data_IF_344695236259
#
_entry.id   IF_344695236259
#
_cell.length_a   1.000
_cell.length_b   1.000
_cell.length_c   1.000
_cell.angle_alpha   90.00
_cell.angle_beta   90.00
_cell.angle_gamma   90.00
#
_symmetry.space_group_name_H-M   'P 1'
#
loop_
_entity.id
_entity.type
_entity.pdbx_description
1 polymer ?
#
# COMPACT_ATOMS: atom_id res chain seq x y z
N UNK A 1 -24.07 31.46 9.22
CA UNK A 1 -23.39 30.42 10.97
C UNK A 1 -23.30 29.67 10.05
N UNK A 2 -22.07 29.24 10.00
CA UNK A 2 -21.31 27.90 9.92
C UNK A 2 -20.33 28.19 11.24
N UNK A 3 -20.51 27.57 12.24
CA UNK A 3 -18.91 27.76 13.26
C UNK A 3 -18.41 26.37 12.25
N UNK A 4 -17.14 26.91 11.50
CA UNK A 4 -15.52 26.46 11.52
C UNK A 4 -14.90 26.72 12.91
N UNK A 5 -14.87 25.45 13.20
CA UNK A 5 -14.27 24.82 14.73
C UNK A 5 -12.53 25.26 14.31
N UNK A 6 -12.11 26.22 15.48
CA UNK A 6 -10.53 26.26 14.84
C UNK A 6 -9.61 25.66 14.95
N UNK A 7 -10.09 24.14 15.53
CA UNK A 7 -9.31 23.57 16.10
C UNK A 7 -9.13 21.86 14.97
N UNK A 8 -9.39 22.09 13.66
CA UNK A 8 -9.28 21.39 13.05
C UNK A 8 -7.84 21.15 12.09
N UNK A 9 -7.82 22.84 11.31
CA UNK A 9 -6.43 22.57 10.83
C UNK A 9 -4.64 22.26 10.98
N UNK A 10 -4.37 22.06 12.38
CA UNK A 10 -3.40 21.19 12.61
C UNK A 10 -2.79 19.99 12.72
N UNK A 11 -4.49 18.98 12.63
CA UNK A 11 -4.56 17.41 12.44
C UNK A 11 -4.37 17.35 10.78
N UNK A 12 -5.31 17.90 10.42
CA UNK A 12 -4.91 17.80 8.63
C UNK A 12 -3.71 17.85 7.98
N UNK A 13 -2.90 18.89 8.37
CA UNK A 13 -1.77 19.49 8.02
C UNK A 13 -0.61 18.34 8.28
N UNK A 14 -0.88 17.73 9.74
CA UNK A 14 0.06 16.73 10.18
C UNK A 14 -0.21 15.33 9.44
N UNK A 15 -1.32 15.09 9.27
CA UNK A 15 -1.77 14.02 8.61
C UNK A 15 -1.37 13.94 7.45
N UNK A 16 -1.38 14.94 6.46
CA UNK A 16 -0.77 14.91 5.11
C UNK A 16 0.36 14.99 4.67
N UNK A 17 1.29 15.58 6.10
CA UNK A 17 2.68 15.35 6.78
C UNK A 17 3.48 13.90 6.27
N UNK A 18 2.12 13.09 7.00
CA UNK A 18 2.38 11.30 7.34
C UNK A 18 2.41 11.10 5.71
N UNK A 19 1.10 10.96 4.85
CA UNK A 19 1.00 10.54 3.85
C UNK A 19 2.31 11.00 3.19
N UNK A 20 2.83 12.50 2.99
CA UNK A 20 4.34 12.72 2.21
C UNK A 20 5.11 11.56 2.57
N UNK A 21 5.24 11.41 3.84
CA UNK A 21 6.47 10.64 4.07
C UNK A 21 6.16 9.24 3.60
N UNK A 22 5.27 8.31 4.01
CA UNK A 22 4.26 7.27 3.57
C UNK A 22 5.18 7.24 1.92
N UNK A 23 5.15 7.94 1.12
CA UNK A 23 4.71 8.60 -0.24
C UNK A 23 6.38 8.43 -0.23
N UNK A 24 7.27 8.96 0.12
CA UNK A 24 8.34 8.57 0.30
C UNK A 24 9.18 7.59 0.14
N UNK A 25 8.79 6.50 1.26
CA UNK A 25 8.99 5.38 1.07
C UNK A 25 8.44 4.28 0.36
N UNK A 26 6.63 4.47 -0.76
CA UNK A 26 6.75 3.55 -1.50
C UNK A 26 7.35 3.88 -3.07
N UNK A 27 6.96 5.11 -3.43
CA UNK A 27 7.93 6.11 -4.33
C UNK A 27 8.68 4.91 -4.89
N UNK A 28 9.73 4.30 -4.56
CA UNK A 28 11.04 3.52 -5.63
C UNK A 28 9.96 1.88 -5.96
N UNK A 29 8.94 1.78 -5.26
CA UNK A 29 8.34 0.64 -5.92
C UNK A 29 7.34 1.02 -6.61
N UNK A 30 6.61 2.35 -6.84
CA UNK A 30 5.68 2.99 -7.49
C UNK A 30 6.08 3.53 -8.64
N UNK A 31 7.61 3.58 -8.83
CA UNK A 31 8.23 4.15 -9.60
C UNK A 31 8.31 3.16 -10.66
N UNK A 32 8.92 1.83 -10.07
CA UNK A 32 9.52 0.58 -10.68
C UNK A 32 8.32 0.49 -11.60
N UNK A 33 6.86 -0.18 -10.89
CA UNK A 33 5.84 -0.56 -11.43
C UNK A 33 5.67 0.48 -12.81
N UNK A 34 5.60 1.66 -12.91
CA UNK A 34 5.43 2.82 -13.97
C UNK A 34 6.47 2.29 -14.70
N UNK A 35 7.55 2.12 -14.54
CA UNK A 35 8.96 1.98 -15.41
C UNK A 35 9.25 0.23 -16.24
N UNK A 36 9.16 -0.33 -15.28
CA UNK A 36 9.16 -2.05 -15.75
C UNK A 36 8.21 -2.09 -17.13
N UNK A 37 7.11 -1.85 -17.38
CA UNK A 37 5.83 -2.28 -18.89
C UNK A 37 6.26 -1.32 -19.47
N UNK A 38 7.40 0.07 -19.29
CA UNK A 38 7.45 0.80 -20.40
C UNK A 38 8.94 0.39 -20.59
N UNK A 39 9.75 -0.35 -20.26
CA UNK A 39 10.94 -1.07 -20.71
C UNK A 39 10.88 -2.51 -21.38
N UNK A 40 9.68 -2.98 -20.97
CA UNK A 40 9.46 -4.19 -21.72
C UNK A 40 9.17 -3.85 -22.90
N UNK A 41 8.06 -3.13 -23.38
CA UNK A 41 7.16 -2.24 -23.94
C UNK A 41 9.02 -1.92 -25.45
N UNK A 42 9.66 -1.06 -24.97
CA UNK A 42 10.92 -1.01 -25.22
C UNK A 42 11.44 -1.80 -26.47
N UNK A 43 11.96 -2.85 -25.51
CA UNK A 43 12.34 -4.31 -25.64
C UNK A 43 11.91 -4.92 -27.06
N UNK A 44 10.23 -5.33 -26.85
CA UNK A 44 9.65 -5.57 -27.62
C UNK A 44 10.00 -5.25 -28.80
N UNK A 45 9.60 -3.73 -28.55
CA UNK A 45 9.59 -3.22 -30.35
C UNK A 45 11.07 -2.91 -31.05
N UNK A 46 11.78 -3.21 -29.89
CA UNK A 46 13.94 -3.18 -30.30
C UNK A 46 13.46 -4.83 -31.33
N UNK A 47 12.99 -5.81 -30.56
CA UNK A 47 12.72 -7.42 -31.10
C UNK A 47 11.68 -7.57 -32.14
N UNK A 48 11.03 -6.85 -32.83
CA UNK A 48 10.14 -6.68 -33.78
C UNK A 48 10.74 -5.65 -35.02
N UNK A 49 12.02 -5.16 -34.63
CA UNK A 49 12.51 -4.03 -35.75
C UNK A 49 13.14 -5.21 -36.74
N UNK A 50 14.02 -6.24 -35.67
CA UNK A 50 14.85 -7.77 -36.03
C UNK A 50 14.30 -8.49 -36.07
N UNK A 51 14.65 -8.95 -37.40
CA UNK A 51 14.00 -10.75 -38.68
C UNK A 51 14.83 -11.60 -38.04
N UNK A 52 14.28 -12.15 -37.27
CA UNK A 52 14.92 -13.94 -36.55
C UNK A 52 16.15 -14.48 -38.03
N UNK A 53 16.85 -14.99 -37.95
CA UNK A 53 17.78 -15.22 -39.19
C UNK A 53 17.34 -17.09 -39.03
N UNK A 54 17.23 -17.31 -40.29
CA UNK A 54 16.64 -18.68 -40.69
C UNK A 54 15.11 -18.55 -40.27
N UNK A 55 14.21 -18.06 -39.82
CA UNK A 55 12.75 -17.99 -39.56
C UNK A 55 12.04 -17.94 -41.01
N UNK A 56 11.15 -18.89 -41.35
CA UNK A 56 10.29 -18.77 -42.70
C UNK A 56 9.46 -17.95 -42.52
N UNK A 57 8.45 -17.35 -43.43
CA UNK A 57 7.66 -16.16 -43.16
C UNK A 57 6.16 -16.23 -42.56
N UNK A 58 6.01 -17.65 -42.41
CA UNK A 58 4.41 -17.76 -41.88
C UNK A 58 5.17 -17.86 -39.82
N UNK A 59 6.55 -18.28 -39.66
CA UNK A 59 6.97 -18.22 -38.05
C UNK A 59 7.27 -16.84 -37.59
N UNK A 60 7.84 -15.54 -39.05
CA UNK A 60 8.16 -14.52 -38.60
C UNK A 60 6.38 -13.97 -38.43
N UNK A 61 5.23 -13.93 -39.25
CA UNK A 61 4.15 -13.46 -39.15
C UNK A 61 3.78 -13.57 -37.97
N UNK A 62 3.98 -15.07 -37.34
CA UNK A 62 3.09 -15.25 -35.98
C UNK A 62 3.81 -14.59 -35.05
N UNK A 63 5.01 -14.97 -35.04
CA UNK A 63 6.37 -14.00 -33.80
C UNK A 63 5.55 -12.59 -33.96
N UNK A 64 5.87 -11.89 -35.23
CA UNK A 64 5.55 -10.74 -35.22
C UNK A 64 3.87 -9.98 -34.27
N UNK A 65 3.39 -11.10 -34.68
CA UNK A 65 1.64 -10.83 -34.40
C UNK A 65 1.68 -11.02 -32.15
N UNK A 66 2.26 -12.33 -32.47
CA UNK A 66 2.45 -12.20 -30.57
C UNK A 66 3.49 -10.69 -30.23
N UNK A 67 4.38 -10.49 -30.66
CA UNK A 67 5.19 -9.43 -30.07
C UNK A 67 4.37 -7.90 -29.86
N UNK A 68 3.69 -7.64 -31.10
CA UNK A 68 2.48 -6.59 -31.45
C UNK A 68 1.54 -6.61 -30.03
N UNK A 69 0.86 -7.90 -30.03
CA UNK A 69 -0.24 -8.05 -28.82
C UNK A 69 0.20 -7.62 -27.58
N UNK A 70 1.38 -8.11 -27.29
CA UNK A 70 2.35 -8.16 -25.91
C UNK A 70 3.04 -6.77 -25.62
N UNK A 71 3.32 -5.89 -26.47
CA UNK A 71 3.76 -4.86 -26.49
C UNK A 71 2.30 -3.57 -26.40
N UNK A 72 1.11 -4.11 -27.01
CA UNK A 72 -0.15 -2.98 -26.86
C UNK A 72 -0.88 -3.63 -25.23
N UNK A 73 -0.18 -4.61 -24.80
CA UNK A 73 -0.50 -5.21 -23.18
C UNK A 73 -0.05 -4.34 -22.59
N UNK A 74 1.42 -4.85 -22.97
CA UNK A 74 2.84 -3.64 -21.88
C UNK A 74 2.27 -2.20 -21.96
N UNK A 75 1.78 -1.76 -22.92
CA UNK A 75 1.89 0.08 -23.05
C UNK A 75 0.27 -0.10 -22.38
N UNK A 76 -1.01 -0.79 -22.61
CA UNK A 76 -2.26 -0.47 -21.50
C UNK A 76 -2.04 -0.56 -19.89
N UNK A 77 -0.91 -1.61 -20.19
CA UNK A 77 -0.86 -1.36 -18.72
C UNK A 77 0.15 -1.00 -17.58
N UNK A 78 0.72 -0.08 -18.71
CA UNK A 78 1.62 0.98 -18.44
C UNK A 78 0.62 2.47 -18.09
N UNK A 79 -0.20 2.26 -18.80
CA UNK A 79 -0.98 3.71 -18.83
C UNK A 79 -1.68 3.52 -17.52
N UNK A 80 -2.03 2.32 -17.34
CA UNK A 80 -3.70 2.20 -16.28
C UNK A 80 -2.33 2.35 -15.27
N UNK A 81 -1.11 1.68 -14.91
CA UNK A 81 -0.42 2.19 -14.03
C UNK A 81 -0.09 3.25 -13.62
N UNK A 82 0.32 4.08 -14.49
CA UNK A 82 0.31 5.89 -14.52
C UNK A 82 -0.79 6.65 -14.18
N UNK A 83 -2.14 6.34 -14.47
CA UNK A 83 -3.40 6.77 -14.30
C UNK A 83 -3.85 6.59 -12.59
N UNK A 84 -3.12 5.60 -12.17
CA UNK A 84 -3.46 4.92 -11.26
C UNK A 84 -2.80 5.61 -9.83
N UNK A 85 -1.44 6.41 -10.25
CA UNK A 85 -0.50 7.39 -9.55
C UNK A 85 -1.11 8.35 -8.66
N UNK A 86 -1.93 8.81 -9.58
CA UNK A 86 -2.79 9.99 -9.07
C UNK A 86 -3.42 9.88 -7.92
N UNK A 87 -4.41 8.38 -7.85
CA UNK A 87 -5.04 7.86 -6.86
C UNK A 87 -4.17 8.25 -5.39
N UNK A 88 -2.96 8.40 -5.61
CA UNK A 88 -2.41 8.59 -3.75
C UNK A 88 -1.63 9.58 -3.82
N UNK A 89 -2.11 10.80 -4.66
CA UNK A 89 -2.22 12.67 -4.37
C UNK A 89 -3.69 12.80 -4.02
N UNK A 90 -4.69 12.34 -4.99
CA UNK A 90 -5.90 13.05 -4.25
C UNK A 90 -7.02 11.52 -4.30
N UNK A 91 -7.68 12.30 -3.09
CA UNK A 91 -8.75 11.34 -2.70
C UNK A 91 -10.08 11.13 -3.42
N UNK A 92 -10.07 10.17 -4.93
CA UNK A 92 -11.71 10.18 -5.17
C UNK A 92 -12.60 9.75 -5.00
N UNK A 93 -12.53 9.12 -3.38
CA UNK A 93 -13.96 8.66 -2.91
C UNK A 93 -14.08 7.32 -3.32
N UNK A 94 -12.91 6.37 -3.78
CA UNK A 94 -13.26 4.91 -3.90
C UNK A 94 -13.31 4.18 -3.03
N UNK A 95 -13.63 3.01 -3.30
CA UNK A 95 -14.01 1.87 -1.73
C UNK A 95 -13.32 0.62 -2.40
N UNK A 96 -12.17 -0.32 -1.58
CA UNK A 96 -12.27 -1.59 -2.25
C UNK A 96 -12.56 -2.60 -1.20
N UNK A 97 -12.70 -3.91 -1.22
CA UNK A 97 -12.56 -4.99 -0.34
C UNK A 97 -11.07 -4.94 0.43
N UNK A 98 -10.99 -5.25 1.10
CA UNK A 98 -9.69 -4.93 2.54
C UNK A 98 -8.95 -6.03 2.10
N UNK A 99 -9.37 -7.40 1.72
CA UNK A 99 -8.22 -8.07 1.10
C UNK A 99 -7.66 -7.30 0.04
N UNK A 100 -8.08 -6.69 -0.91
CA UNK A 100 -7.43 -5.93 -2.23
C UNK A 100 -6.33 -5.07 -1.27
N UNK A 101 -6.95 -4.43 -0.79
CA UNK A 101 -6.13 -3.20 -0.05
C UNK A 101 -5.05 -3.89 0.87
N UNK A 102 -4.98 -4.99 1.65
CA UNK A 102 -4.07 -5.74 2.05
C UNK A 102 -2.92 -6.17 1.42
N UNK A 103 -2.94 -6.96 -0.24
CA UNK A 103 -2.58 -7.42 -1.07
C UNK A 103 -1.90 -6.10 -1.64
N UNK A 104 -2.52 -4.97 -1.92
CA UNK A 104 -1.66 -3.86 -2.57
C UNK A 104 -0.25 -3.14 -1.84
N UNK A 105 -0.87 -3.34 0.06
CA UNK A 105 0.53 -2.93 0.73
C UNK A 105 1.15 -4.08 0.83
N UNK A 106 1.25 -5.96 1.11
CA UNK A 106 1.80 -6.31 0.65
C UNK A 106 3.21 -6.19 -0.29
N UNK A 107 2.70 -5.85 -1.60
CA UNK A 107 3.40 -5.81 -2.98
C UNK A 107 4.33 -4.12 -2.19
N UNK A 108 3.71 -3.30 -1.94
CA UNK A 108 4.27 -2.12 -1.40
C UNK A 108 5.49 -2.55 -0.44
N UNK A 109 5.85 -3.16 0.20
CA UNK A 109 6.26 -3.37 1.10
C UNK A 109 7.54 -4.61 0.87
N UNK A 110 7.26 -5.23 -0.13
CA UNK A 110 8.11 -6.15 -0.53
C UNK A 110 9.79 -6.00 -0.35
N UNK A 111 9.77 -4.77 -1.61
CA UNK A 111 11.40 -4.41 -0.97
C UNK A 111 11.88 -4.10 0.70
N UNK A 112 10.96 -3.82 1.33
CA UNK A 112 11.95 -3.22 2.59
C UNK A 112 11.97 -4.22 3.79
N UNK A 113 10.82 -5.44 3.69
CA UNK A 113 11.00 -6.76 4.14
C UNK A 113 12.13 -7.24 3.38
N UNK A 114 12.21 -7.27 2.51
CA UNK A 114 13.45 -8.53 1.57
C UNK A 114 14.64 -7.92 2.36
N UNK A 115 14.99 -6.75 2.33
CA UNK A 115 16.01 -6.15 2.59
C UNK A 115 16.25 -5.90 4.23
N UNK A 116 15.39 -6.03 4.83
CA UNK A 116 15.55 -5.70 6.71
C UNK A 116 15.39 -7.23 6.93
N UNK A 117 15.20 -8.65 6.38
CA UNK A 117 15.12 -9.95 6.99
C UNK A 117 13.83 -9.99 7.77
N UNK A 118 13.17 -9.23 8.58
CA UNK A 118 12.13 -9.23 8.84
C UNK A 118 10.49 -9.82 7.80
N UNK A 119 9.81 -10.62 8.87
CA UNK A 119 8.35 -11.07 7.77
C UNK A 119 7.48 -10.36 8.57
N UNK A 120 6.51 -9.97 7.68
CA UNK A 120 4.84 -10.14 8.09
C UNK A 120 4.46 -11.06 7.72
N UNK A 121 3.13 -11.82 8.68
CA UNK A 121 2.21 -12.52 8.09
C UNK A 121 1.15 -11.85 7.92
N UNK A 122 0.91 -12.45 6.78
CA UNK A 122 -0.68 -11.19 6.40
C UNK A 122 -1.72 -12.02 6.72
N UNK A 123 -2.63 -11.88 6.72
CA UNK A 123 -4.15 -12.41 7.03
C UNK A 123 -4.82 -13.17 5.70
N UNK A 124 -5.12 -14.69 6.14
CA UNK A 124 -5.34 -15.23 4.93
C UNK A 124 -6.99 -14.70 4.59
N UNK A 125 -7.44 -14.79 5.75
CA UNK A 125 -9.24 -14.00 5.57
C UNK A 125 -9.61 -13.49 6.18
N UNK A 126 -8.97 -11.91 5.50
CA UNK A 126 -9.58 -10.51 6.03
C UNK A 126 -11.52 -10.46 6.38
N UNK A 127 -11.53 -10.05 6.78
CA UNK A 127 -13.44 -9.61 7.27
C UNK A 127 -13.42 -8.86 5.98
N UNK A 128 -15.14 -9.19 5.06
CA UNK A 128 -15.15 -8.85 3.85
C UNK A 128 -15.97 -7.47 4.06
N UNK A 129 -14.92 -6.27 4.26
CA UNK A 129 -15.24 -4.96 4.44
C UNK A 129 -14.77 -4.32 3.03
N UNK A 130 -15.78 -3.48 2.55
CA UNK A 130 -15.27 -2.27 1.66
C UNK A 130 -14.45 -1.15 2.55
N UNK A 131 -13.46 -0.60 2.09
CA UNK A 131 -12.58 0.48 2.69
C UNK A 131 -12.53 1.47 1.43
N UNK A 132 -12.06 2.99 2.31
CA UNK A 132 -11.86 4.35 2.13
C UNK A 132 -10.60 3.88 1.47
N UNK A 133 -9.88 3.45 -0.03
CA UNK A 133 -8.80 3.30 -0.69
C UNK A 133 -7.64 3.73 -0.22
N UNK A 134 -7.96 5.61 -0.41
CA UNK A 134 -6.49 6.76 -0.16
C UNK A 134 -6.11 6.42 1.46
N UNK A 135 -7.31 6.43 2.66
CA UNK A 135 -7.28 6.39 3.78
C UNK A 135 -6.19 5.22 4.00
N UNK A 136 -7.02 4.36 3.95
CA UNK A 136 -6.41 3.12 4.26
C UNK A 136 -5.16 2.30 3.78
N UNK A 137 -4.85 2.66 2.75
CA UNK A 137 -3.50 2.58 2.28
C UNK A 137 -2.21 3.59 2.91
N UNK A 138 -2.65 4.27 3.24
CA UNK A 138 -1.88 5.11 4.00
C UNK A 138 -1.47 5.13 5.51
N UNK A 139 -2.64 4.37 5.92
CA UNK A 139 -2.76 4.78 7.45
C UNK A 139 -2.38 2.95 7.60
N UNK A 140 -2.27 1.99 7.00
CA UNK A 140 -1.62 0.75 7.07
C UNK A 140 -0.13 0.79 6.77
N UNK A 141 0.19 1.73 5.88
CA UNK A 141 1.90 1.56 5.07
C UNK A 141 2.20 1.93 6.27
N UNK A 142 1.76 3.00 7.00
CA UNK A 142 2.66 3.83 8.02
C UNK A 142 2.71 3.28 8.95
N UNK A 143 1.39 2.19 9.59
CA UNK A 143 1.27 1.49 10.52
C UNK A 143 2.47 0.32 10.78
N UNK A 144 2.84 -0.18 9.36
CA UNK A 144 3.49 -1.53 9.23
C UNK A 144 4.83 -0.73 9.02
N UNK A 145 5.50 0.69 8.17
CA UNK A 145 6.29 0.55 8.72
C UNK A 145 6.85 1.12 9.58
N UNK A 146 5.86 1.70 10.73
CA UNK A 146 6.39 2.28 12.35
C UNK A 146 6.63 0.46 13.20
N UNK A 147 5.59 0.06 12.65
CA UNK A 147 6.32 -1.29 13.62
C UNK A 147 7.39 -2.20 13.28
N UNK A 148 7.76 -2.31 11.31
CA UNK A 148 8.86 -3.35 11.52
C UNK A 148 10.28 -2.64 12.34
N UNK A 149 10.54 -1.46 12.81
CA UNK A 149 11.94 -1.34 13.26
C UNK A 149 11.71 -1.87 15.06
N UNK A 150 10.65 -1.60 15.00
CA UNK A 150 10.11 -2.90 16.70
C UNK A 150 10.77 -3.92 16.61
N UNK A 151 10.49 -5.16 15.45
CA UNK A 151 10.98 -6.23 15.70
C UNK A 151 12.83 -6.79 15.72
N UNK A 152 13.03 -7.42 15.96
CA UNK A 152 14.25 -7.82 16.05
C UNK A 152 14.37 -8.52 14.47
N UNK A 153 15.99 -8.91 14.17
CA UNK A 153 15.96 -9.24 12.65
C UNK A 153 15.39 -10.94 12.88
N UNK A 154 14.97 -11.13 11.69
CA UNK A 154 14.75 -12.41 11.32
C UNK A 154 13.20 -12.57 12.44
N UNK A 155 12.74 -11.95 13.24
CA UNK A 155 11.25 -11.60 13.89
C UNK A 155 10.17 -11.94 12.85
N UNK A 156 8.82 -12.06 12.96
CA UNK A 156 7.52 -11.93 12.32
C UNK A 156 6.19 -11.46 13.18
N UNK A 157 5.94 -10.40 12.56
CA UNK A 157 4.58 -9.43 12.79
C UNK A 157 3.56 -10.31 12.25
N UNK A 158 2.33 -10.75 13.24
CA UNK A 158 1.04 -10.91 12.71
C UNK A 158 0.39 -10.43 12.38
N UNK A 159 -0.61 -9.65 11.25
CA UNK A 159 -1.78 -9.42 10.77
C UNK A 159 -3.07 -10.15 11.14
N UNK A 160 -3.76 -9.61 11.60
CA UNK A 160 -5.16 -10.15 11.90
C UNK A 160 -6.16 -8.83 11.60
N UNK A 161 -7.05 -9.22 10.47
CA UNK A 161 -7.96 -8.28 10.27
C UNK A 161 -8.86 -9.18 10.09
N UNK A 162 -9.43 -10.20 10.76
CA UNK A 162 -10.45 -11.36 10.62
C UNK A 162 -11.17 -10.43 11.35
N UNK A 163 -11.57 -9.72 11.58
CA UNK A 163 -12.74 -8.43 12.71
C UNK A 163 -13.13 -7.13 12.26
N UNK A 164 -14.49 -7.50 11.29
CA UNK A 164 -14.78 -6.28 11.13
C UNK A 164 -14.76 -4.52 12.21
N UNK A 165 -14.63 -4.67 13.48
CA UNK A 165 -14.17 -3.37 13.81
C UNK A 165 -12.79 -3.22 14.29
N UNK A 166 -11.63 -4.11 14.38
CA UNK A 166 -10.60 -4.11 14.70
C UNK A 166 -9.38 -4.75 14.04
N UNK A 167 -8.56 -4.21 13.54
CA UNK A 167 -7.26 -5.10 12.76
C UNK A 167 -6.37 -5.02 13.51
N UNK A 168 -5.50 -6.17 13.90
CA UNK A 168 -4.24 -6.30 15.32
C UNK A 168 -3.12 -6.73 14.20
N UNK A 169 -1.66 -6.06 14.78
CA UNK A 169 -0.88 -6.62 15.01
C UNK A 169 0.02 -7.06 15.63
N UNK A 170 0.32 -8.46 15.92
CA UNK A 170 -0.02 -8.89 17.39
C UNK A 170 2.12 -9.06 17.18
N UNK A 171 3.09 -9.62 17.94
CA UNK A 171 4.15 -9.57 18.40
C UNK A 171 4.09 -10.84 18.52
N UNK A 172 5.40 -11.19 18.70
CA UNK A 172 5.49 -13.09 19.25
C UNK A 172 5.93 -12.56 20.70
N UNK A 173 6.61 -11.48 21.09
CA UNK A 173 7.19 -11.26 22.71
C UNK A 173 6.82 -9.98 22.46
N UNK A 174 6.78 -9.28 23.78
CA UNK A 174 6.60 -7.78 24.20
C UNK A 174 7.69 -7.12 23.51
N UNK A 175 7.43 -6.14 22.88
CA UNK A 175 8.13 -5.36 22.02
C UNK A 175 9.25 -3.97 23.15
N UNK A 176 10.00 -3.70 23.40
CA UNK A 176 11.04 -2.34 22.87
C UNK A 176 11.05 -1.31 21.99
N UNK A 177 10.88 -0.45 22.33
CA UNK A 177 11.08 0.93 21.64
C UNK A 177 12.58 0.88 20.75
N UNK A 178 12.75 0.78 19.46
CA UNK A 178 13.58 0.75 18.95
C UNK A 178 15.06 1.94 19.42
N UNK A 179 15.96 1.57 19.71
CA UNK A 179 17.19 2.55 19.77
C UNK A 179 17.06 3.38 19.52
N UNK A 180 17.37 3.62 17.87
CA UNK A 180 17.26 4.60 16.98
C UNK A 180 15.85 4.66 16.41
N UNK A 181 15.82 6.80 16.00
CA UNK A 181 14.78 7.29 16.19
C UNK A 181 14.50 6.59 14.42
N UNK A 182 12.88 6.05 14.84
CA UNK A 182 12.40 5.31 13.53
C UNK A 182 11.96 6.82 12.35
N UNK A 183 11.55 6.10 10.99
CA UNK A 183 10.90 7.22 10.27
C UNK A 183 9.40 7.62 10.79
N UNK A 184 9.23 6.67 10.94
CA UNK A 184 7.63 6.99 11.60
C UNK A 184 7.56 6.53 13.29
N UNK A 185 6.99 7.57 14.01
CA UNK A 185 6.30 7.14 15.09
C UNK A 185 4.89 6.77 15.47
N UNK A 186 4.95 6.24 16.66
CA UNK A 186 3.60 6.01 17.11
C UNK A 186 2.28 7.54 16.93
N UNK A 187 2.94 8.61 16.86
CA UNK A 187 2.10 9.94 16.97
C UNK A 187 1.83 10.01 15.33
N UNK A 188 2.73 9.51 14.47
CA UNK A 188 2.31 9.91 13.13
C UNK A 188 1.18 8.62 12.73
N UNK A 189 1.02 7.37 13.10
CA UNK A 189 0.05 6.97 13.17
C UNK A 189 -1.26 7.30 13.83
N UNK A 190 -1.16 7.89 14.97
CA UNK A 190 -2.82 8.48 15.99
C UNK A 190 -3.03 9.43 15.04
N UNK A 191 -2.51 9.86 13.92
CA UNK A 191 -2.45 11.43 13.24
C UNK A 191 -3.22 10.96 12.32
N UNK A 192 -2.80 9.85 11.25
CA UNK A 192 -3.61 9.70 10.32
C UNK A 192 -4.84 8.72 10.53
N UNK A 193 -4.95 7.70 11.93
CA UNK A 193 -6.09 7.37 12.50
C UNK A 193 -7.21 8.19 12.96
N UNK A 194 -6.84 9.27 13.38
CA UNK A 194 -7.57 10.55 14.01
C UNK A 194 -8.69 11.03 12.72
N UNK A 195 -7.61 11.47 11.71
CA UNK A 195 -8.16 11.84 10.60
C UNK A 195 -9.30 11.65 9.57
N UNK A 196 -9.02 9.94 10.20
CA UNK A 196 -9.92 9.35 9.20
C UNK A 196 -10.91 8.40 10.04
N UNK A 197 -11.26 8.88 11.55
CA UNK A 197 -12.22 8.51 12.55
C UNK A 197 -11.63 7.26 12.71
N UNK A 198 -10.42 6.32 12.46
CA UNK A 198 -9.89 5.15 13.32
C UNK A 198 -9.27 5.49 14.86
N UNK A 199 -9.32 4.67 15.23
CA UNK A 199 -8.51 4.69 16.59
C UNK A 199 -7.37 3.91 16.84
N UNK A 200 -6.04 4.24 17.27
CA UNK A 200 -5.11 3.29 17.18
C UNK A 200 -5.16 2.91 18.84
N UNK A 201 -4.83 1.49 19.28
CA UNK A 201 -4.40 1.38 20.66
C UNK A 201 -3.30 1.08 20.64
N UNK A 202 -2.38 0.85 21.85
CA UNK A 202 -1.33 0.26 21.63
C UNK A 202 -0.72 -0.62 22.88
N UNK A 203 -0.35 -1.88 22.94
CA UNK A 203 -0.36 -2.54 24.04
C UNK A 203 1.10 -3.47 23.81
N UNK A 204 2.10 -3.79 24.80
CA UNK A 204 3.34 -4.14 24.66
C UNK A 204 3.60 -5.22 23.55
N UNK A 205 1.74 -6.31 23.12
CA UNK A 205 2.52 -6.96 22.22
C UNK A 205 1.49 -7.10 21.13
N UNK A 206 0.35 -6.23 21.68
CA UNK A 206 -0.50 -6.10 20.14
C UNK A 206 -0.83 -4.86 19.76
N UNK A 207 -0.53 -4.25 18.94
CA UNK A 207 -1.44 -2.80 18.85
C UNK A 207 -2.57 -2.73 17.76
N UNK A 208 -3.37 -2.34 18.12
CA UNK A 208 -4.87 -2.10 17.38
C UNK A 208 -5.00 -0.80 16.72
N UNK A 209 -5.86 -1.37 15.28
CA UNK A 209 -6.60 -0.46 14.52
C UNK A 209 -8.14 -0.51 14.67
N UNK A 210 -8.83 0.30 15.47
CA UNK A 210 -9.91 0.23 15.50
C UNK A 210 -10.84 0.98 14.54
N UNK A 211 -11.69 0.69 13.35
CA UNK A 211 -12.14 0.96 12.32
C UNK A 211 -13.36 2.15 13.05
N UNK A 212 -13.96 2.85 12.02
CA UNK A 212 -14.57 3.58 12.54
C UNK A 212 -15.97 2.70 12.53
N UNK A 213 -16.51 3.29 13.43
CA UNK A 213 -17.91 2.75 13.62
C UNK A 213 -19.06 3.46 13.02
N UNK A 214 -19.30 2.23 12.72
CA UNK A 214 -20.69 3.00 10.87
C UNK A 214 -21.55 3.83 12.07
N UNK A 215 -21.53 4.88 11.36
CA UNK A 215 -22.98 6.00 12.26
C UNK A 215 -23.99 5.10 12.70
N UNK A 216 -23.86 4.83 13.68
CA UNK A 216 -24.89 4.13 14.21
C UNK A 216 -26.25 5.23 13.87
N UNK A 217 -27.20 4.42 12.86
CA UNK A 217 -29.04 4.49 13.16
C UNK A 217 -29.17 4.45 15.20
N UNK A 218 -29.39 5.37 15.67
CA UNK A 218 -29.72 5.85 17.17
C UNK A 218 -31.22 5.03 16.88
N UNK A 219 -31.57 4.26 17.29
CA UNK A 219 -33.08 3.43 17.02
C UNK A 219 -33.18 3.71 18.97
N UNK A 220 -33.99 4.83 18.18
CA UNK A 220 -34.95 5.69 19.57
C UNK A 220 -35.70 5.09 20.69
#
# INVERSE_FOLDING_TARGET
MHATDPSAPPLAMAAHGVRFKVLAQIFPVLRHEAIAPLSNATLAAAMLRQAPEGADAEARQLRCQRLAGDLNQMLEDSVDVIRGLDQWLDDDGASLPAATLLRQCRKLLFSQLMWSGRKVIWPDDPAPLELPVFTTRYLVMAWLLCLLPWLPEGAELELDASNPAVWQARFAAPIQAPATPALFEPHDIECLASASGWRLERQPQCWSLHLPSAPGKESA
#
